data_IF_055056224656
#
_entry.id   IF_055056224656
#
_cell.length_a   1.000
_cell.length_b   1.000
_cell.length_c   1.000
_cell.angle_alpha   90.00
_cell.angle_beta   90.00
_cell.angle_gamma   90.00
#
_symmetry.space_group_name_H-M   'P 1'
#
loop_
_entity.id
_entity.type
_entity.pdbx_description
1 polymer ?
#
# COMPACT_ATOMS: atom_id res chain seq x y z
N UNK A 1 4.77 26.13 -27.16
CA UNK A 1 4.69 25.17 -27.68
C UNK A 1 4.00 24.10 -26.41
N UNK A 2 2.30 24.68 -26.44
CA UNK A 2 2.04 24.28 -25.20
C UNK A 2 1.62 22.60 -25.51
N UNK A 3 1.75 22.37 -24.80
CA UNK A 3 1.53 20.57 -24.24
C UNK A 3 -0.26 21.06 -23.29
N UNK A 4 -1.49 20.81 -24.47
CA UNK A 4 -2.55 20.67 -24.26
C UNK A 4 -2.48 19.51 -23.37
N UNK A 5 -2.43 19.02 -22.38
CA UNK A 5 -2.84 17.57 -21.37
C UNK A 5 -3.98 17.56 -21.53
N UNK A 6 -4.71 16.74 -22.35
CA UNK A 6 -6.10 16.11 -22.05
C UNK A 6 -6.09 15.84 -21.10
N UNK A 7 -6.46 16.54 -20.48
CA UNK A 7 -7.62 15.99 -19.10
C UNK A 7 -8.34 14.38 -19.24
N UNK A 8 -7.94 13.22 -18.26
CA UNK A 8 -8.75 12.69 -17.74
C UNK A 8 -9.97 13.16 -16.83
N UNK A 9 -11.10 12.73 -17.10
CA UNK A 9 -11.94 13.24 -16.02
C UNK A 9 -11.42 12.11 -14.89
N UNK A 10 -11.21 12.81 -14.05
CA UNK A 10 -11.06 12.21 -13.00
C UNK A 10 -11.43 12.80 -11.87
N UNK A 11 -12.59 12.07 -11.81
CA UNK A 11 -13.65 12.36 -10.30
C UNK A 11 -12.99 12.11 -9.28
N UNK A 12 -12.69 13.06 -8.81
CA UNK A 12 -12.20 12.85 -7.18
C UNK A 12 -12.87 12.67 -6.04
N UNK A 13 -14.32 12.90 -6.45
CA UNK A 13 -15.51 13.11 -5.88
C UNK A 13 -16.08 11.13 -4.95
N UNK A 14 -15.51 11.17 -3.20
CA UNK A 14 -16.59 9.88 -3.38
C UNK A 14 -15.85 8.25 -3.45
N UNK A 15 -14.68 8.23 -2.90
CA UNK A 15 -14.21 6.78 -2.57
C UNK A 15 -14.64 6.39 -0.77
N UNK A 16 -15.64 6.79 -0.50
CA UNK A 16 -16.25 6.15 0.69
C UNK A 16 -17.68 5.20 0.74
N UNK A 17 -16.89 3.93 0.25
CA UNK A 17 -17.78 3.00 0.61
C UNK A 17 -18.14 2.46 1.84
N UNK A 18 -18.72 1.81 2.32
CA UNK A 18 -19.32 0.86 3.33
C UNK A 18 -18.44 -0.33 3.32
N UNK A 19 -17.34 -0.63 4.22
CA UNK A 19 -16.48 -1.97 3.95
C UNK A 19 -17.53 -2.76 3.42
N UNK A 20 -17.29 -4.01 2.22
CA UNK A 20 -17.47 -5.13 1.85
C UNK A 20 -16.68 -6.19 2.93
N UNK A 21 -17.66 -7.70 2.80
CA UNK A 21 -17.02 -8.57 3.90
C UNK A 21 -15.49 -8.85 3.95
N UNK A 22 -14.66 -9.04 2.91
CA UNK A 22 -13.16 -9.01 3.56
C UNK A 22 -12.97 -8.10 3.92
N UNK A 23 -13.11 -6.57 3.53
CA UNK A 23 -12.64 -5.49 4.46
C UNK A 23 -13.11 -5.62 5.86
N UNK A 24 -13.91 -6.17 6.19
CA UNK A 24 -14.87 -6.13 7.76
C UNK A 24 -14.07 -7.33 8.23
N UNK A 25 -13.58 -8.25 7.59
CA UNK A 25 -13.13 -9.39 8.52
C UNK A 25 -11.20 -9.41 8.47
N UNK A 26 -10.58 -8.70 7.45
CA UNK A 26 -9.44 -7.46 7.81
C UNK A 26 -9.26 -6.97 8.70
N UNK A 27 -10.63 -5.92 8.81
CA UNK A 27 -10.38 -4.91 10.32
C UNK A 27 -10.81 -5.58 11.23
N UNK A 28 -11.41 -6.96 11.55
CA UNK A 28 -11.35 -7.56 12.62
C UNK A 28 -10.03 -8.09 13.21
N UNK A 29 -9.16 -8.55 12.01
CA UNK A 29 -7.77 -9.39 12.07
C UNK A 29 -6.66 -8.30 12.54
N UNK A 30 -6.61 -6.63 11.93
CA UNK A 30 -5.77 -5.89 12.18
C UNK A 30 -5.99 -5.52 13.08
N UNK A 31 -7.99 -4.99 13.72
CA UNK A 31 -8.18 -4.61 14.94
C UNK A 31 -7.33 -5.48 16.47
N UNK A 32 -7.68 -6.90 16.20
CA UNK A 32 -7.69 -7.70 17.29
C UNK A 32 -6.29 -7.97 17.72
N UNK A 33 -5.48 -8.02 16.57
CA UNK A 33 -4.22 -8.64 16.70
C UNK A 33 -2.68 -7.96 16.70
N UNK A 34 -3.50 -6.44 16.17
CA UNK A 34 -2.29 -5.63 15.88
C UNK A 34 -3.06 -3.87 16.43
N UNK A 35 -3.98 -4.05 17.14
CA UNK A 35 -4.11 -2.43 17.53
C UNK A 35 -5.11 -1.71 16.57
N UNK A 36 -5.13 -1.97 15.22
CA UNK A 36 -5.31 -0.96 14.10
C UNK A 36 -6.48 -1.11 13.71
N UNK A 37 -7.39 0.31 13.55
CA UNK A 37 -8.62 0.68 13.40
C UNK A 37 -8.65 1.56 12.23
N UNK A 38 -9.84 0.80 11.62
CA UNK A 38 -9.85 1.38 9.98
C UNK A 38 -9.97 2.81 9.72
N UNK A 39 -9.46 3.83 9.11
CA UNK A 39 -9.73 4.98 8.86
C UNK A 39 -10.09 5.67 7.41
N UNK A 40 -9.80 4.99 6.73
CA UNK A 40 -10.92 4.87 5.40
C UNK A 40 -10.41 3.54 4.52
N UNK A 41 -11.63 3.40 3.46
CA UNK A 41 -12.02 2.18 2.40
C UNK A 41 -12.18 2.92 1.17
N UNK A 42 -11.41 2.18 0.14
CA UNK A 42 -11.07 2.62 -0.87
C UNK A 42 -11.06 1.84 -2.04
N UNK A 43 -12.04 1.16 -2.07
CA UNK A 43 -12.29 0.08 -3.31
C UNK A 43 -11.73 -1.51 -2.29
N UNK A 44 -10.07 -1.79 -2.87
CA UNK A 44 -9.71 -2.74 -2.37
C UNK A 44 -8.56 -2.60 -1.42
N UNK A 45 -8.36 -1.17 -0.86
CA UNK A 45 -7.88 -0.90 -0.28
C UNK A 45 -8.00 -0.49 0.61
N UNK A 46 -7.79 -0.79 2.21
CA UNK A 46 -8.12 -0.13 3.34
C UNK A 46 -6.85 0.74 4.18
N UNK A 47 -7.07 1.75 4.58
CA UNK A 47 -5.91 2.66 5.93
C UNK A 47 -5.96 2.36 6.86
N UNK A 48 -5.30 1.45 7.81
CA UNK A 48 -5.52 1.84 8.81
C UNK A 48 -4.40 2.84 9.52
N UNK A 49 -5.06 3.06 10.89
CA UNK A 49 -4.85 3.53 11.68
C UNK A 49 -4.35 3.03 13.27
N UNK A 50 -2.83 3.05 14.30
CA UNK A 50 -3.05 3.20 15.51
C UNK A 50 -2.50 4.27 16.32
N UNK A 51 -2.58 4.59 17.58
CA UNK A 51 -1.82 5.19 17.88
C UNK A 51 -0.62 4.51 19.03
N UNK A 52 0.49 4.87 18.94
CA UNK A 52 1.18 4.14 19.71
C UNK A 52 1.54 4.71 21.52
N UNK A 53 2.40 4.41 22.45
CA UNK A 53 2.17 4.39 23.59
C UNK A 53 2.41 6.00 24.25
N UNK A 54 3.70 6.00 22.74
CA UNK A 54 4.25 7.70 23.09
C UNK A 54 3.32 8.87 22.65
N UNK A 55 2.21 8.46 21.65
CA UNK A 55 1.56 9.57 20.94
C UNK A 55 1.26 8.96 19.53
N UNK A 56 2.37 8.49 18.88
CA UNK A 56 2.46 8.73 17.91
C UNK A 56 1.37 7.94 16.79
N UNK A 57 0.94 8.57 15.71
CA UNK A 57 -0.08 8.08 15.06
C UNK A 57 0.90 7.19 13.61
N UNK A 58 0.58 5.99 13.91
CA UNK A 58 1.35 4.67 12.44
C UNK A 58 -0.01 4.94 11.88
N UNK A 59 0.29 4.85 10.30
CA UNK A 59 -0.57 4.55 9.62
C UNK A 59 0.11 3.38 8.40
N UNK A 60 -0.62 2.13 7.95
CA UNK A 60 -0.55 1.50 7.34
C UNK A 60 -1.74 1.35 5.73
N UNK A 61 -1.31 1.05 4.89
CA UNK A 61 -1.98 0.66 3.86
C UNK A 61 -2.28 -1.00 3.65
N UNK A 62 -3.56 -1.56 3.69
CA UNK A 62 -3.74 -2.85 2.96
C UNK A 62 -4.80 -3.01 1.67
N UNK A 63 -3.80 -3.18 0.93
CA UNK A 63 -3.99 -3.62 -0.55
C UNK A 63 -4.57 -5.00 -0.61
N UNK A 64 -6.08 -5.38 -0.98
CA UNK A 64 -6.20 -6.72 -1.07
C UNK A 64 -7.34 -7.29 -2.12
N UNK A 65 -7.22 -8.41 -2.85
CA UNK A 65 -8.28 -8.64 -4.29
C UNK A 65 -9.66 -8.15 -4.17
N UNK A 66 -10.37 -7.48 -5.24
CA UNK A 66 -11.43 -7.52 -4.99
C UNK A 66 -12.95 -9.10 -4.58
N UNK A 67 -13.50 -8.64 -4.47
CA UNK A 67 -14.67 -9.83 -4.41
C UNK A 67 -14.80 -10.11 -6.15
N UNK A 68 -14.09 -11.76 -6.35
CA UNK A 68 -14.56 -12.11 -8.01
C UNK A 68 -13.54 -12.40 -8.62
N UNK A 69 -12.42 -11.84 -7.94
CA UNK A 69 -10.78 -11.70 -8.73
C UNK A 69 -9.90 -12.91 -8.48
N UNK A 70 -9.34 -13.59 -9.07
CA UNK A 70 -8.40 -14.51 -9.11
C UNK A 70 -7.46 -14.42 -8.32
N UNK A 71 -6.98 -12.83 -8.00
CA UNK A 71 -5.87 -12.05 -7.12
C UNK A 71 -4.90 -11.94 -7.68
N UNK A 72 -4.38 -12.60 -9.28
CA UNK A 72 -3.55 -12.55 -10.24
C UNK A 72 -2.97 -11.06 -9.80
N UNK A 73 -3.65 -10.18 -10.10
CA UNK A 73 -2.95 -8.72 -9.93
C UNK A 73 -2.55 -8.53 -8.41
N UNK A 74 -3.24 -8.82 -7.44
CA UNK A 74 -2.51 -8.46 -6.23
C UNK A 74 -1.54 -9.42 -6.02
N UNK A 75 -1.27 -10.45 -6.79
CA UNK A 75 0.24 -11.47 -6.46
C UNK A 75 1.11 -11.04 -7.34
N UNK A 76 0.47 -10.52 -8.89
CA UNK A 76 1.84 -9.33 -9.84
C UNK A 76 2.47 -8.43 -8.94
N UNK A 77 1.23 -7.32 -8.19
CA UNK A 77 1.75 -6.18 -7.81
C UNK A 77 2.80 -6.57 -6.54
N UNK A 78 2.49 -7.78 -5.73
CA UNK A 78 2.86 -7.96 -4.41
C UNK A 78 4.38 -8.82 -5.05
N UNK A 79 4.22 -9.23 -6.03
CA UNK A 79 6.06 -10.15 -6.44
C UNK A 79 7.16 -8.65 -6.89
N UNK A 80 6.33 -7.59 -7.50
CA UNK A 80 7.06 -6.51 -7.93
C UNK A 80 7.59 -5.63 -6.70
N UNK A 81 6.23 -5.48 -5.56
CA UNK A 81 7.32 -4.54 -4.52
C UNK A 81 8.02 -5.50 -3.80
N UNK A 82 7.77 -6.67 -3.59
CA UNK A 82 9.07 -7.35 -2.86
C UNK A 82 10.28 -7.11 -4.21
N UNK A 83 10.87 -7.31 -5.13
CA UNK A 83 11.64 -7.02 -5.82
C UNK A 83 12.16 -5.45 -5.79
N UNK A 84 11.05 -4.68 -5.68
CA UNK A 84 11.79 -3.43 -5.63
C UNK A 84 12.04 -2.86 -4.04
N UNK A 85 12.25 -3.78 -3.05
CA UNK A 85 12.50 -3.52 -1.40
C UNK A 85 13.58 -3.03 -1.38
N UNK A 86 13.57 -1.74 -1.20
CA UNK A 86 14.83 -1.17 -0.42
C UNK A 86 14.91 -0.13 -1.34
N UNK A 87 14.38 -0.37 -2.46
CA UNK A 87 14.39 1.65 -3.40
C UNK A 87 13.20 2.89 -2.30
N UNK A 88 14.30 3.61 -2.03
CA UNK A 88 13.96 5.05 -1.72
C UNK A 88 12.56 5.48 -2.70
N UNK A 89 12.61 5.32 -3.93
CA UNK A 89 11.35 5.59 -4.54
C UNK A 89 10.47 4.98 -5.23
N UNK A 90 10.18 3.63 -4.26
CA UNK A 90 9.11 2.83 -4.65
C UNK A 90 8.69 2.37 -3.35
N UNK A 91 7.11 2.14 -3.52
CA UNK A 91 6.27 1.81 -2.03
C UNK A 91 6.94 1.01 -1.43
N UNK A 92 7.08 0.67 -0.01
CA UNK A 92 7.59 -0.04 0.68
C UNK A 92 6.68 -0.73 1.15
N UNK A 93 7.02 -2.09 1.13
CA UNK A 93 6.00 -3.37 1.14
C UNK A 93 6.53 -3.82 2.81
N UNK A 94 5.19 -3.14 3.67
CA UNK A 94 5.35 -3.94 5.15
C UNK A 94 5.31 -5.24 5.55
N UNK A 95 4.04 -6.55 4.87
CA UNK A 95 4.24 -7.03 5.43
C UNK A 95 3.24 -7.95 3.93
N UNK A 96 3.37 -8.90 4.73
CA UNK A 96 2.46 -10.17 3.61
C UNK A 96 1.75 -11.02 4.40
N UNK A 97 0.85 -12.21 3.61
CA UNK A 97 0.05 -12.72 4.24
C UNK A 97 0.64 -14.08 4.41
N UNK A 98 0.80 -14.71 5.48
CA UNK A 98 1.81 -16.04 5.62
C UNK A 98 0.44 -17.19 4.95
N UNK A 99 -0.06 -17.29 4.07
CA UNK A 99 -0.88 -18.67 3.28
C UNK A 99 0.16 -19.92 2.74
N UNK A 100 -0.62 -20.52 2.24
CA UNK A 100 0.16 -22.14 1.53
C UNK A 100 1.32 -21.85 0.78
N UNK A 101 1.04 -20.39 -0.54
CA UNK A 101 2.17 -20.12 -1.47
C UNK A 101 3.35 -19.84 -0.75
N UNK A 102 3.39 -18.57 1.10
CA UNK A 102 4.29 -18.04 1.28
C UNK A 102 4.81 -18.59 2.32
N UNK A 103 4.32 -19.83 2.89
CA UNK A 103 4.10 -20.29 4.69
C UNK A 103 5.96 -21.38 4.00
N UNK A 104 6.36 -21.94 2.86
CA UNK A 104 8.04 -22.32 2.69
C UNK A 104 8.69 -21.47 1.79
N UNK A 105 8.38 -20.66 1.43
CA UNK A 105 9.16 -19.55 0.26
C UNK A 105 9.86 -18.87 1.28
N UNK A 106 11.43 -18.73 1.80
CA UNK A 106 12.69 -18.05 1.82
C UNK A 106 12.65 -16.70 1.08
N UNK A 107 12.15 -15.78 1.51
CA UNK A 107 12.09 -14.57 1.60
C UNK A 107 12.28 -13.80 2.33
N UNK A 108 13.96 -13.44 2.65
CA UNK A 108 14.59 -12.82 3.47
C UNK A 108 13.64 -11.44 3.99
N UNK A 109 13.55 -11.50 5.05
CA UNK A 109 13.09 -10.66 6.06
C UNK A 109 14.07 -9.39 5.36
N UNK A 110 13.45 -7.76 5.23
CA UNK A 110 14.23 -6.85 5.02
C UNK A 110 15.32 -6.64 5.78
N UNK A 111 16.43 -6.12 5.68
CA UNK A 111 17.88 -6.75 6.27
C UNK A 111 17.80 -4.99 7.34
N UNK A 112 17.09 -4.22 7.13
CA UNK A 112 17.23 -2.99 8.30
C UNK A 112 15.84 -2.87 9.17
N UNK A 113 15.00 -4.33 8.78
CA UNK A 113 14.10 -4.14 9.56
C UNK A 113 14.11 -4.55 11.24
N UNK A 114 14.39 -3.58 12.34
CA UNK A 114 13.89 -3.64 13.74
C UNK A 114 13.32 -4.29 13.73
N UNK A 115 12.72 -5.44 14.49
CA UNK A 115 11.92 -6.49 15.00
C UNK A 115 11.34 -6.05 16.35
N UNK A 116 10.57 -5.72 16.66
CA UNK A 116 9.74 -5.15 18.01
C UNK A 116 8.40 -5.96 18.33
N UNK A 117 7.67 -6.18 19.32
CA UNK A 117 7.12 -6.31 19.23
C UNK A 117 5.47 -5.59 19.02
N UNK A 118 5.62 -4.74 18.73
CA UNK A 118 4.42 -3.70 17.99
C UNK A 118 4.71 -3.46 16.40
N UNK A 119 6.12 -3.63 16.06
CA UNK A 119 5.67 -4.02 14.22
C UNK A 119 5.06 -5.53 14.07
N UNK A 120 4.38 -4.89 12.77
CA UNK A 120 4.00 -6.05 12.10
C UNK A 120 5.24 -7.71 11.78
N UNK A 121 4.84 -8.40 11.63
CA UNK A 121 5.72 -9.19 11.35
C UNK A 121 5.77 -9.58 9.91
N UNK A 122 6.52 -10.00 8.98
CA UNK A 122 7.14 -9.79 7.59
C UNK A 122 6.25 -10.34 6.82
N UNK A 123 5.76 -11.82 7.55
CA UNK A 123 4.89 -12.91 7.39
C UNK A 123 3.92 -13.10 8.27
N UNK A 124 2.28 -12.25 8.00
CA UNK A 124 1.19 -12.30 8.90
C UNK A 124 0.86 -13.64 9.07
N UNK A 125 0.77 -14.39 10.50
CA UNK A 125 0.28 -15.56 10.74
C UNK A 125 -1.62 -15.76 11.22
N UNK A 126 -1.75 -15.86 9.60
CA UNK A 126 -3.64 -15.58 9.64
C UNK A 126 -3.69 -17.15 10.20
N UNK A 127 -3.59 -17.62 10.50
CA UNK A 127 -3.39 -19.36 10.83
C UNK A 127 -4.64 -19.35 12.42
N UNK A 128 -4.62 -18.17 12.82
CA UNK A 128 -5.54 -18.58 14.08
C UNK A 128 -6.79 -19.02 14.01
N UNK A 129 -7.15 -19.84 14.94
CA UNK A 129 -9.10 -20.30 14.35
C UNK A 129 -9.87 -19.24 14.17
N UNK A 130 -9.89 -18.55 14.54
CA UNK A 130 -10.81 -17.15 14.81
C UNK A 130 -10.86 -16.27 13.11
N UNK A 131 -9.39 -16.45 12.45
CA UNK A 131 -9.07 -15.63 11.49
C UNK A 131 -9.29 -17.18 10.14
N UNK A 132 -9.19 -18.10 10.16
CA UNK A 132 -9.08 -18.88 9.04
C UNK A 132 -9.83 -18.97 7.73
N UNK A 133 -10.95 -17.48 7.63
CA UNK A 133 -11.18 -17.02 6.14
C UNK A 133 -10.45 -16.39 5.85
N UNK A 134 -9.90 -15.81 6.55
CA UNK A 134 -8.89 -14.50 5.37
C UNK A 134 -7.97 -14.70 5.24
N UNK A 135 -7.12 -16.66 5.49
CA UNK A 135 -5.81 -17.36 4.89
C UNK A 135 -5.98 -17.16 3.45
N UNK A 136 -7.62 -17.25 3.23
CA UNK A 136 -7.29 -17.52 1.59
C UNK A 136 -7.73 -16.22 0.93
N UNK A 137 -7.87 -15.07 1.21
CA UNK A 137 -7.95 -13.77 0.95
C UNK A 137 -6.19 -13.47 0.55
N UNK A 138 -5.83 -12.58 -0.47
CA UNK A 138 -4.75 -12.40 -0.96
C UNK A 138 -4.93 -10.60 -0.81
N UNK A 139 -3.44 -10.73 0.29
CA UNK A 139 -3.48 -9.29 0.81
C UNK A 139 -2.08 -9.00 0.98
N UNK A 140 -1.70 -7.47 0.91
CA UNK A 140 -0.44 -7.66 1.70
C UNK A 140 -0.34 -5.66 1.81
N UNK A 141 0.76 -5.31 3.31
CA UNK A 141 0.81 -4.07 3.48
C UNK A 141 1.87 -3.29 3.07
N UNK A 142 1.21 -2.26 2.96
CA UNK A 142 2.58 -0.86 2.83
C UNK A 142 2.61 -0.30 3.53
N UNK A 143 3.07 0.86 3.68
CA UNK A 143 3.74 2.15 4.36
C UNK A 143 1.98 3.29 3.76
N UNK A 144 1.92 4.24 4.41
CA UNK A 144 1.06 5.09 4.20
C UNK A 144 1.96 6.29 3.87
N UNK A 145 1.28 6.43 2.07
CA UNK A 145 2.14 8.12 2.07
C UNK A 145 0.89 9.15 2.51
N UNK A 146 1.45 10.06 3.41
CA UNK A 146 0.47 11.32 4.26
C UNK A 146 -0.01 12.42 3.16
N UNK A 147 1.10 12.74 1.79
CA UNK A 147 0.97 13.19 1.12
C UNK A 147 -0.20 13.21 -0.40
N UNK A 148 -0.87 12.06 -0.35
CA UNK A 148 -1.68 11.38 -1.87
C UNK A 148 -0.96 11.03 -2.38
N UNK A 149 -1.10 10.63 -3.59
CA UNK A 149 -1.12 10.56 -4.92
C UNK A 149 -0.37 11.77 -5.97
N UNK A 150 0.21 11.28 -6.92
CA UNK A 150 0.57 12.46 -7.91
C UNK A 150 -0.92 13.32 -8.22
N UNK A 151 -1.89 12.78 -8.30
CA UNK A 151 -2.54 13.59 -9.36
C UNK A 151 -3.93 14.27 -8.67
N UNK A 152 -3.73 13.85 -6.81
CA UNK A 152 -4.28 14.84 -5.92
C UNK A 152 -3.70 15.93 -5.35
N UNK A 153 -2.15 15.50 -5.79
CA UNK A 153 -1.33 16.55 -5.52
C UNK A 153 -1.41 17.82 -6.94
N UNK A 154 -1.33 17.18 -7.94
CA UNK A 154 -1.89 18.21 -9.51
C UNK A 154 -2.93 18.71 -8.71
N UNK A 155 -4.28 18.27 -8.87
CA UNK A 155 -5.57 18.86 -8.59
C UNK A 155 -5.56 19.42 -7.78
N UNK A 156 -5.00 19.31 -6.47
CA UNK A 156 -4.46 20.76 -5.36
C UNK A 156 -4.01 21.69 -5.81
N UNK A 157 -2.86 21.92 -6.70
CA UNK A 157 -2.26 22.96 -6.97
C UNK A 157 -2.90 23.50 -8.24
N UNK A 158 -3.81 22.80 -9.02
CA UNK A 158 -4.68 23.95 -9.82
C UNK A 158 -6.06 24.19 -9.02
N UNK A 159 -6.49 23.84 -8.26
CA UNK A 159 -7.92 24.55 -7.43
C UNK A 159 -6.82 25.76 -6.56
N UNK A 160 -5.88 25.47 -5.76
CA UNK A 160 -5.17 26.77 -5.26
C UNK A 160 -4.71 27.73 -6.09
N UNK A 161 -4.57 27.63 -7.50
CA UNK A 161 -3.69 28.53 -8.59
C UNK A 161 -2.25 28.36 -8.25
N UNK A 162 -1.56 27.32 -7.23
CA UNK A 162 -0.62 26.83 -6.63
C UNK A 162 0.72 26.44 -8.59
N UNK A 163 1.16 27.45 -9.03
CA UNK A 163 2.44 27.17 -10.29
C UNK A 163 3.65 25.76 -9.05
N UNK A 164 3.57 25.20 -9.55
CA UNK A 164 4.46 23.92 -9.82
C UNK A 164 5.46 24.48 -10.10
N UNK A 165 6.85 24.76 -9.70
CA UNK A 165 7.98 25.59 -10.26
C UNK A 165 8.76 24.25 -11.50
N UNK A 166 9.36 24.85 -12.43
CA UNK A 166 10.49 23.71 -13.11
C UNK A 166 11.13 23.02 -12.57
N UNK A 167 12.30 23.07 -11.39
CA UNK A 167 12.92 22.44 -10.19
C UNK A 167 12.14 20.99 -10.01
N UNK A 168 10.78 21.55 -9.30
CA UNK A 168 10.63 20.97 -8.36
C UNK A 168 9.96 19.44 -9.78
N UNK A 169 9.23 20.23 -10.56
CA UNK A 169 8.97 18.91 -11.34
C UNK A 169 10.01 18.01 -12.38
N UNK A 170 10.88 18.07 -12.44
CA UNK A 170 12.17 17.83 -12.78
C UNK A 170 12.97 16.72 -11.92
N UNK A 171 12.47 17.22 -10.53
CA UNK A 171 13.16 16.37 -9.34
C UNK A 171 12.44 15.13 -9.30
N UNK A 172 10.87 15.57 -9.42
CA UNK A 172 9.83 13.79 -9.28
C UNK A 172 10.22 13.22 -10.74
N UNK A 173 10.30 13.90 -12.04
CA UNK A 173 10.17 13.10 -13.07
C UNK A 173 11.52 12.39 -13.02
N UNK A 174 13.07 12.37 -12.33
CA UNK A 174 13.78 11.91 -11.96
C UNK A 174 13.86 10.86 -10.60
N UNK A 175 13.28 11.08 -9.87
CA UNK A 175 12.80 10.36 -8.70
C UNK A 175 11.79 8.81 -9.78
N UNK A 176 11.10 9.35 -10.62
CA UNK A 176 10.22 8.33 -11.33
C UNK A 176 10.99 7.40 -12.49
N UNK A 177 12.27 8.46 -12.95
CA UNK A 177 13.27 7.62 -13.36
C UNK A 177 14.07 6.28 -12.89
N UNK A 178 14.30 6.94 -11.57
CA UNK A 178 15.40 6.11 -10.67
C UNK A 178 14.32 4.67 -10.74
N UNK A 179 12.97 4.72 -10.26
CA UNK A 179 12.03 3.73 -10.00
C UNK A 179 11.94 2.84 -11.53
N UNK A 180 11.60 3.43 -12.59
CA UNK A 180 11.68 3.00 -13.85
C UNK A 180 12.84 1.80 -14.21
N UNK A 181 13.73 2.69 -14.00
CA UNK A 181 15.08 1.77 -13.89
C UNK A 181 15.35 0.73 -13.38
N UNK A 182 15.09 0.89 -12.18
CA UNK A 182 15.50 -0.41 -11.15
C UNK A 182 13.85 -1.56 -11.35
N UNK A 183 12.93 -1.02 -12.09
CA UNK A 183 12.31 -2.32 -12.24
C UNK A 183 12.80 -2.78 -13.32
N UNK A 184 13.49 -2.31 -15.04
CA UNK A 184 13.92 -2.49 -15.65
C UNK A 184 14.95 -3.79 -15.34
N UNK A 185 15.76 -3.46 -14.55
CA UNK A 185 16.95 -4.60 -14.48
C UNK A 185 16.23 -5.64 -13.60
N UNK A 186 15.27 -5.61 -12.98
CA UNK A 186 14.40 -6.97 -11.74
C UNK A 186 13.60 -8.12 -12.86
N UNK A 187 13.57 -7.59 -14.18
CA UNK A 187 12.72 -8.54 -15.24
C UNK A 187 14.05 -8.79 -16.18
N UNK A 188 15.20 -8.43 -16.27
CA UNK A 188 16.44 -9.36 -16.94
C UNK A 188 16.56 -10.24 -16.02
#
# INVERSE_FOLDING_TARGET
MDLVLQQPDINVSRWTGEPGIRARLLTRFFGRLHGYYPEKYIGATIIYKRTKPDGDVERIVVKHAQFRQDGDEIQSEEKVLRSLWGSEHNLRLIAIVDDRKHKGSRWDRPRHRTQDRRTLPWKLPVNQLAFKSIKKFRFFVTEYLSRGDGLELIARCQEKEIKISEPILWCFWLCCKASINLIALTKS
#
